data_IF_282047626034
#
_entry.id   IF_282047626034
#
_cell.length_a   1.000
_cell.length_b   1.000
_cell.length_c   1.000
_cell.angle_alpha   90.00
_cell.angle_beta   90.00
_cell.angle_gamma   90.00
#
_symmetry.space_group_name_H-M   'P 1'
#
loop_
_entity.id
_entity.type
_entity.pdbx_description
1 polymer ?
#
# COMPACT_ATOMS: atom_id res chain seq x y z
N UNK A 1 -17.87 14.57 -1.52
CA UNK A 1 -17.51 13.80 -0.51
C UNK A 1 -18.63 12.66 -0.02
N UNK A 2 -18.44 11.61 -0.41
CA UNK A 2 -18.93 10.36 0.18
C UNK A 2 -18.83 10.27 1.70
N UNK A 3 -19.96 10.67 2.14
CA UNK A 3 -20.00 10.72 4.12
C UNK A 3 -20.70 9.09 4.16
N UNK A 4 -19.86 8.31 4.67
CA UNK A 4 -20.14 7.01 5.34
C UNK A 4 -20.62 7.00 6.49
N UNK A 5 -21.86 6.92 6.84
CA UNK A 5 -21.92 6.54 8.23
C UNK A 5 -21.36 4.95 8.80
N UNK A 6 -21.49 5.60 10.10
CA UNK A 6 -20.93 4.07 10.77
C UNK A 6 -21.92 3.42 11.81
N UNK A 7 -22.23 2.23 12.00
CA UNK A 7 -23.47 1.93 13.06
C UNK A 7 -23.87 2.72 14.06
N UNK A 8 -23.30 3.45 14.70
CA UNK A 8 -23.09 4.45 15.79
C UNK A 8 -23.72 5.53 15.65
N UNK A 9 -23.72 6.17 13.89
CA UNK A 9 -24.15 7.37 14.00
C UNK A 9 -23.26 8.22 13.59
N UNK A 10 -21.51 7.89 13.78
CA UNK A 10 -20.57 8.47 13.15
C UNK A 10 -20.39 8.99 11.71
N UNK A 11 -20.76 10.30 11.47
CA UNK A 11 -19.98 10.54 10.23
C UNK A 11 -18.79 10.36 9.76
N UNK A 12 -17.97 9.91 9.34
CA UNK A 12 -16.17 9.45 8.73
C UNK A 12 -15.88 10.47 7.75
N UNK A 13 -14.85 11.41 7.60
CA UNK A 13 -14.42 12.52 7.02
C UNK A 13 -13.55 11.91 6.03
N UNK A 14 -13.14 10.62 6.19
CA UNK A 14 -12.44 9.76 5.39
C UNK A 14 -13.35 7.92 4.80
N UNK A 15 -13.26 7.84 3.80
CA UNK A 15 -13.92 6.44 3.45
C UNK A 15 -13.08 5.14 4.13
N UNK A 16 -13.86 4.22 4.89
CA UNK A 16 -13.48 2.84 5.43
C UNK A 16 -12.38 2.73 4.64
N UNK A 17 -12.81 2.25 3.12
CA UNK A 17 -11.59 2.02 2.70
C UNK A 17 -10.64 2.89 1.29
N UNK A 18 -9.57 3.01 2.33
CA UNK A 18 -9.09 4.40 1.45
C UNK A 18 -8.69 4.23 -0.12
N UNK A 19 -8.87 3.08 -0.69
CA UNK A 19 -8.88 2.83 -2.06
C UNK A 19 -10.24 3.64 -2.58
N UNK A 20 -10.94 4.15 -1.96
CA UNK A 20 -11.71 4.71 -2.31
C UNK A 20 -11.92 6.50 -2.79
N UNK A 21 -10.69 6.76 -1.90
CA UNK A 21 -9.96 8.23 -2.26
C UNK A 21 -9.07 8.21 -3.80
N UNK A 22 -8.34 6.57 -4.36
CA UNK A 22 -7.87 7.36 -5.26
C UNK A 22 -8.50 7.14 -7.06
N UNK A 23 -8.10 7.56 -8.01
CA UNK A 23 -9.10 6.99 -8.92
C UNK A 23 -8.68 5.56 -9.90
N UNK A 24 -9.19 5.28 -10.24
CA UNK A 24 -9.18 3.69 -10.64
C UNK A 24 -7.93 3.55 -11.87
N UNK A 25 -7.39 5.01 -12.62
CA UNK A 25 -7.03 5.16 -13.44
C UNK A 25 -5.50 5.66 -13.17
N UNK A 26 -5.32 5.58 -11.71
CA UNK A 26 -3.87 6.19 -11.01
C UNK A 26 -2.85 5.13 -11.47
N UNK A 27 -1.93 6.23 -11.68
CA UNK A 27 -0.69 4.78 -12.29
C UNK A 27 -0.32 3.98 -10.72
N UNK A 28 -0.41 4.58 -9.35
CA UNK A 28 -0.20 3.36 -8.76
C UNK A 28 -0.75 1.95 -8.60
N UNK A 29 -2.15 2.04 -9.25
CA UNK A 29 -2.63 0.65 -8.91
C UNK A 29 -1.82 -0.34 -10.42
N UNK A 30 -0.84 0.24 -11.11
CA UNK A 30 0.04 -0.59 -12.17
C UNK A 30 1.18 -0.98 -11.37
N UNK A 31 1.72 0.05 -10.56
CA UNK A 31 3.06 -0.25 -9.87
C UNK A 31 2.60 -1.31 -8.99
N UNK A 32 1.78 -0.90 -8.20
CA UNK A 32 1.41 -2.11 -6.96
C UNK A 32 1.01 -3.53 -8.16
N UNK A 33 0.21 -3.51 -9.14
CA UNK A 33 0.23 -5.05 -9.59
C UNK A 33 1.43 -5.51 -10.41
N UNK A 34 2.42 -4.62 -10.94
CA UNK A 34 3.86 -4.90 -11.12
C UNK A 34 4.30 -5.61 -10.21
N UNK A 35 4.73 -4.66 -8.92
CA UNK A 35 5.28 -5.26 -7.80
C UNK A 35 4.81 -6.38 -7.28
N UNK A 36 3.13 -6.56 -7.38
CA UNK A 36 2.94 -7.91 -6.88
C UNK A 36 3.21 -9.12 -7.65
N UNK A 37 3.43 -9.34 -8.63
CA UNK A 37 4.17 -10.06 -9.18
C UNK A 37 5.37 -10.48 -9.40
N UNK A 38 6.54 -9.67 -8.57
CA UNK A 38 7.81 -9.91 -7.93
C UNK A 38 7.99 -11.02 -6.69
N UNK A 39 8.97 -11.92 -6.87
CA UNK A 39 8.90 -13.08 -5.82
C UNK A 39 9.79 -11.75 -4.81
N UNK A 40 9.62 -11.80 -3.69
CA UNK A 40 10.37 -11.25 -2.36
C UNK A 40 10.76 -11.89 -1.13
N UNK A 41 10.52 -13.02 -1.69
CA UNK A 41 10.45 -14.13 -0.63
C UNK A 41 11.83 -14.52 -0.03
N UNK A 42 13.00 -14.95 -0.75
CA UNK A 42 14.00 -14.43 -0.87
C UNK A 42 14.97 -13.52 -0.22
N UNK A 43 14.64 -12.71 -0.18
CA UNK A 43 14.98 -11.09 0.38
C UNK A 43 14.10 -10.95 1.69
N UNK A 44 12.81 -11.70 1.93
CA UNK A 44 12.11 -10.94 2.96
C UNK A 44 12.90 -11.93 4.13
N UNK A 45 12.75 -13.51 3.96
CA UNK A 45 13.39 -14.26 5.01
C UNK A 45 14.24 -13.48 5.29
N UNK A 46 15.55 -13.47 4.88
CA UNK A 46 16.88 -12.72 5.20
C UNK A 46 16.57 -11.38 6.15
N UNK A 47 15.46 -11.16 6.49
CA UNK A 47 14.80 -9.83 7.73
C UNK A 47 13.98 -10.22 8.24
N UNK A 48 12.99 -11.12 7.74
CA UNK A 48 12.34 -11.53 9.36
C UNK A 48 13.01 -12.09 10.10
N UNK A 49 12.54 -11.71 11.57
CA UNK A 49 13.04 -11.86 12.85
C UNK A 49 14.60 -11.19 13.37
N UNK A 50 14.94 -10.31 12.25
CA UNK A 50 15.96 -10.20 12.94
C UNK A 50 15.96 -8.72 13.78
N UNK A 51 16.94 -8.33 14.81
CA UNK A 51 16.94 -7.34 15.15
C UNK A 51 17.60 -5.90 14.56
N UNK A 52 16.80 -5.20 14.56
CA UNK A 52 17.09 -3.69 13.64
C UNK A 52 15.91 -4.07 12.45
N UNK A 53 14.93 -4.68 12.19
CA UNK A 53 14.26 -4.53 11.24
C UNK A 53 13.57 -3.25 10.66
N UNK A 54 13.90 -3.37 9.56
CA UNK A 54 13.67 -1.81 8.72
C UNK A 54 12.36 -1.71 8.98
N UNK A 55 11.90 -0.28 8.38
CA UNK A 55 10.54 0.32 9.01
C UNK A 55 9.59 -0.42 7.66
N UNK A 56 10.09 -0.51 7.15
CA UNK A 56 8.99 -0.96 5.73
C UNK A 56 9.65 -1.47 4.99
N UNK A 57 8.72 -2.87 4.60
CA UNK A 57 9.08 -3.97 4.11
C UNK A 57 9.53 -3.60 2.20
N UNK A 58 10.25 -4.85 1.87
CA UNK A 58 11.08 -4.14 -0.12
C UNK A 58 10.03 -4.14 -0.57
N UNK A 59 9.00 -5.11 -0.80
CA UNK A 59 8.06 -4.84 -1.16
C UNK A 59 7.27 -3.03 -1.42
N UNK A 60 7.12 -2.93 -0.28
CA UNK A 60 7.09 -1.24 -0.31
C UNK A 60 8.16 -0.80 -0.99
N UNK A 61 9.44 -0.24 -0.35
CA UNK A 61 10.14 0.30 -0.92
C UNK A 61 10.35 0.42 -2.60
N UNK A 62 10.25 -0.60 -2.93
CA UNK A 62 10.14 -1.15 -4.48
C UNK A 62 9.19 -0.12 -5.13
N UNK A 63 8.19 0.01 -4.72
CA UNK A 63 6.59 0.62 -4.95
C UNK A 63 6.77 2.05 -4.80
N UNK A 64 7.79 2.22 -3.69
CA UNK A 64 8.12 3.99 -3.82
C UNK A 64 9.03 4.39 -4.76
N UNK A 65 10.35 3.79 -5.15
CA UNK A 65 11.37 3.94 -5.64
C UNK A 65 10.46 3.82 -6.93
N UNK A 66 9.91 3.12 -7.73
CA UNK A 66 9.07 3.08 -9.48
C UNK A 66 8.22 3.97 -9.11
N UNK A 67 7.25 4.50 -8.32
CA UNK A 67 6.61 5.66 -8.17
C UNK A 67 7.45 6.60 -8.23
N UNK A 68 8.59 6.76 -7.87
CA UNK A 68 9.02 8.00 -7.57
C UNK A 68 10.07 8.74 -8.81
N UNK A 69 10.23 7.23 -9.80
CA UNK A 69 11.31 6.97 -10.71
C UNK A 69 10.01 7.34 -12.33
N UNK A 70 8.87 7.79 -12.02
CA UNK A 70 7.85 8.04 -13.40
C UNK A 70 7.24 9.37 -13.08
#
# INVERSE_FOLDING_TARGET
MVLHEDKIGQTFLIPTNLLDLVPESHPCFFVKNLVDQVDFDDIHSKFVGTAGMRAYSKRMLTRLVIMASN
#
